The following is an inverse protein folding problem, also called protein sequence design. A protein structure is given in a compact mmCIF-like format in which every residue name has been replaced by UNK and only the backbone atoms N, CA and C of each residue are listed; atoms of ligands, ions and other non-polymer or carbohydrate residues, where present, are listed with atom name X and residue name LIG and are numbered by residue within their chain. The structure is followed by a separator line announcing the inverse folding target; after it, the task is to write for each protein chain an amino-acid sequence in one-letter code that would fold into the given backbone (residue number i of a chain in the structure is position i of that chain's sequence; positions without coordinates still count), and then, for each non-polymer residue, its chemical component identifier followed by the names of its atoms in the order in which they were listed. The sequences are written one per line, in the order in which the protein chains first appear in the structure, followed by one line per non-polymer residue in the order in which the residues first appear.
data_IF_182080428896
#
_entry.id   IF_182080428896
#
_cell.length_a   1.000
_cell.length_b   1.000
_cell.length_c   1.000
_cell.angle_alpha   90.00
_cell.angle_beta   90.00
_cell.angle_gamma   90.00
#
_symmetry.space_group_name_H-M   'P 1'
#
loop_
_entity.id
_entity.type
_entity.pdbx_description
1 polymer ?
#
# COMPACT_ATOMS: atom_id res chain seq x y z
N UNK A 1 3.83 23.91 -2.38
CA UNK A 1 3.18 23.99 -1.66
C UNK A 1 2.52 22.69 -2.39
N UNK A 2 2.99 21.06 -2.17
CA UNK A 2 2.10 20.29 -2.83
C UNK A 2 0.71 19.78 -1.81
N UNK A 3 0.15 19.54 -2.65
CA UNK A 3 -1.40 19.10 -2.24
C UNK A 3 -1.19 17.91 -1.25
N UNK A 4 -1.85 18.06 -0.08
CA UNK A 4 -2.24 16.73 0.68
C UNK A 4 -2.76 16.18 0.25
N UNK A 5 -1.96 14.78 -0.65
CA UNK A 5 -2.78 13.39 -1.13
C UNK A 5 -3.35 13.03 0.07
N UNK A 6 -5.02 12.50 -0.05
CA UNK A 6 -5.90 11.86 1.17
C UNK A 6 -4.87 10.45 0.23
N UNK A 7 -4.81 10.00 1.12
CA UNK A 7 -4.17 8.85 0.89
C UNK A 7 -4.92 7.62 2.15
N UNK A 8 -5.56 6.99 1.15
CA UNK A 8 -6.31 5.44 1.77
C UNK A 8 -6.21 4.15 1.14
N UNK A 9 -6.35 2.95 1.91
CA UNK A 9 -5.71 1.69 1.86
C UNK A 9 -7.44 1.43 1.43
N UNK A 10 -7.16 0.71 0.14
CA UNK A 10 -8.13 -0.07 -0.34
C UNK A 10 -7.67 -1.69 -0.16
N UNK A 11 -8.75 -2.58 0.06
CA UNK A 11 -8.38 -4.37 -0.19
C UNK A 11 -8.42 -4.62 -1.58
N UNK A 12 -7.79 -5.04 -1.96
CA UNK A 12 -7.14 -5.85 -3.44
C UNK A 12 -7.64 -7.48 -3.60
N UNK A 13 -8.62 -8.38 -4.13
CA UNK A 13 -8.27 -9.47 -4.14
C UNK A 13 -7.59 -9.96 -5.12
N UNK A 14 -6.55 -10.68 -5.08
CA UNK A 14 -6.09 -11.61 -6.04
C UNK A 14 -6.57 -12.31 -5.76
N UNK A 15 -7.10 -13.31 -6.80
CA UNK A 15 -7.85 -14.96 -6.77
C UNK A 15 -6.47 -15.65 -7.15
N UNK A 16 -5.39 -15.66 -6.75
CA UNK A 16 -4.21 -16.43 -6.94
C UNK A 16 -3.25 -16.37 -5.66
N UNK A 17 -3.84 -15.81 -4.42
CA UNK A 17 -2.75 -15.44 -3.18
C UNK A 17 -3.72 -15.70 -2.23
N UNK A 18 -3.38 -16.79 -1.15
CA UNK A 18 -3.61 -16.84 0.03
C UNK A 18 -3.67 -15.59 0.87
N UNK A 19 -3.25 -14.87 0.45
CA UNK A 19 -3.23 -13.36 1.41
C UNK A 19 -3.95 -12.33 0.51
N UNK A 20 -4.98 -11.29 1.10
CA UNK A 20 -5.37 -10.20 0.41
C UNK A 20 -4.02 -9.62 0.03
N UNK A 21 -4.15 -8.49 -0.79
CA UNK A 21 -3.35 -7.20 -1.03
C UNK A 21 -4.12 -6.22 -0.32
N UNK A 22 -3.66 -5.22 -0.42
CA UNK A 22 -4.36 -3.84 0.06
C UNK A 22 -3.47 -2.56 -1.07
N UNK A 23 -3.84 -2.17 -2.05
CA UNK A 23 -3.58 -1.19 -2.43
C UNK A 23 -3.85 0.31 -1.51
N UNK A 24 -2.64 0.99 -1.94
CA UNK A 24 -3.13 2.73 -1.56
C UNK A 24 -3.15 3.26 -2.27
N UNK A 25 -4.06 4.31 -2.31
CA UNK A 25 -4.22 5.36 -2.97
C UNK A 25 -4.07 6.57 -2.95
N UNK A 26 -3.43 7.80 -3.36
CA UNK A 26 -3.69 8.66 -3.30
C UNK A 26 -5.00 9.23 -4.45
N UNK A 27 -5.40 9.65 -3.44
CA UNK A 27 -7.25 10.01 -4.13
C UNK A 27 -7.63 8.95 -4.98
N UNK A 28 -7.22 8.96 -6.43
CA UNK A 28 -7.71 7.67 -7.39
C UNK A 28 -6.29 7.52 -8.41
N UNK A 29 -5.16 7.52 -7.81
CA UNK A 29 -4.01 7.37 -8.52
C UNK A 29 -3.33 5.96 -7.41
N UNK A 30 -3.11 5.04 -8.05
CA UNK A 30 -2.48 3.77 -7.19
C UNK A 30 -0.96 4.36 -7.05
N UNK A 31 -0.79 4.03 -5.74
CA UNK A 31 0.61 4.61 -5.24
C UNK A 31 1.93 2.89 -5.10
N UNK A 32 1.02 1.97 -4.37
CA UNK A 32 2.12 0.96 -4.02
C UNK A 32 0.52 -0.40 -3.51
N UNK A 33 1.18 -1.68 -3.63
CA UNK A 33 0.56 -2.43 -3.25
C UNK A 33 1.10 -2.98 -1.59
N UNK A 34 0.29 -3.64 -0.89
CA UNK A 34 0.72 -4.58 0.45
C UNK A 34 0.32 -5.52 0.61
N UNK A 35 0.87 -6.34 1.07
CA UNK A 35 0.23 -7.38 1.99
C UNK A 35 1.08 -8.69 1.96
N UNK A 36 0.74 -9.93 2.84
CA UNK A 36 1.87 -11.07 3.18
C UNK A 36 1.63 -12.06 1.86
N UNK A 37 3.04 -12.29 1.44
CA UNK A 37 3.65 -13.49 0.74
C UNK A 37 2.93 -14.66 1.03
N UNK A 38 2.55 -15.75 0.48
CA UNK A 38 2.08 -17.20 0.90
C UNK A 38 3.65 -17.48 1.75
N UNK A 39 4.47 -16.99 1.94
CA UNK A 39 5.77 -17.59 2.82
C UNK A 39 5.66 -16.67 3.84
N UNK A 40 4.48 -15.87 4.55
CA UNK A 40 4.43 -15.05 5.14
C UNK A 40 5.35 -14.11 5.74
N UNK A 41 5.62 -13.46 4.42
CA UNK A 41 6.98 -11.77 3.84
C UNK A 41 5.68 -11.10 4.01
N UNK A 42 6.07 -10.16 4.67
CA UNK A 42 5.77 -8.85 4.54
C UNK A 42 5.90 -7.73 2.75
N UNK A 43 5.35 -8.32 2.32
CA UNK A 43 5.69 -7.63 0.82
C UNK A 43 5.55 -6.38 0.01
N UNK A 44 5.89 -5.18 -0.59
CA UNK A 44 5.41 -3.92 -1.01
C UNK A 44 6.05 -3.86 -2.35
N UNK A 45 4.73 -3.42 -2.97
CA UNK A 45 5.20 -3.36 -4.65
C UNK A 45 4.83 -2.00 -5.11
N UNK A 46 5.15 -1.22 -6.01
CA UNK A 46 5.24 -0.15 -6.16
C UNK A 46 4.79 0.14 -7.32
N UNK A 47 3.52 1.30 -7.45
CA UNK A 47 3.21 1.02 -8.89
C UNK A 47 3.36 1.94 -9.89
N UNK A 48 3.91 0.95 -11.13
CA UNK A 48 4.77 1.82 -11.84
C UNK A 48 4.76 3.61 -12.76
N UNK A 49 3.31 4.28 -12.03
CA UNK A 49 2.62 5.03 -12.38
C UNK A 49 2.92 6.27 -11.11
N UNK A 50 4.03 5.79 -10.00
CA UNK A 50 4.42 6.69 -9.03
C UNK A 50 5.45 7.59 -9.65
N UNK A 51 6.80 7.61 -10.62
CA UNK A 51 7.70 7.84 -10.87
C UNK A 51 7.30 9.23 -10.93
N UNK A 52 8.88 9.98 -10.14
CA UNK A 52 8.81 11.54 -9.68
C UNK A 52 8.08 12.08 -8.85
N UNK A 53 7.29 11.25 -8.42
CA UNK A 53 5.99 12.07 -7.27
C UNK A 53 7.19 11.67 -5.95
N UNK A 54 6.80 12.64 -4.98
CA UNK A 54 7.73 12.97 -3.89
C UNK A 54 6.33 12.77 -2.84
N UNK A 55 6.93 12.02 -2.12
CA UNK A 55 6.18 11.32 -0.45
C UNK A 55 7.09 11.65 0.70
N UNK A 56 6.61 12.72 1.47
CA UNK A 56 7.26 12.78 3.05
C UNK A 56 8.08 11.79 3.61
N UNK A 57 8.91 11.37 4.08
CA UNK A 57 9.46 10.42 4.58
C UNK A 57 9.03 9.81 5.86
N UNK A 58 8.38 10.74 7.15
CA UNK A 58 8.02 10.16 8.26
C UNK A 58 6.33 9.98 7.86
N UNK A 59 5.52 10.58 6.94
CA UNK A 59 4.49 10.25 6.01
C UNK A 59 4.59 8.72 5.60
N UNK A 60 5.21 8.82 4.50
CA UNK A 60 6.00 7.33 4.09
C UNK A 60 5.73 6.31 5.00
N UNK A 61 6.24 6.32 6.07
CA UNK A 61 6.93 5.20 6.84
C UNK A 61 5.50 4.91 7.84
N UNK A 62 4.55 5.91 7.99
CA UNK A 62 3.11 5.93 8.81
C UNK A 62 2.14 5.36 7.65
N UNK A 63 2.06 5.38 6.38
CA UNK A 63 1.29 4.72 5.63
C UNK A 63 1.80 3.26 5.35
N UNK A 64 3.17 2.94 5.53
CA UNK A 64 3.52 1.50 5.40
C UNK A 64 3.31 0.98 7.03
N UNK A 65 3.17 1.10 8.07
CA UNK A 65 2.96 1.20 9.20
C UNK A 65 1.10 0.79 9.26
N UNK A 66 0.72 1.68 8.47
CA UNK A 66 -1.26 1.30 8.60
C UNK A 66 -1.43 0.08 7.82
N UNK A 67 -0.60 -0.04 6.01
CA UNK A 67 -0.53 -0.85 5.49
C UNK A 67 -0.51 -2.26 5.95
N UNK A 68 0.39 -2.33 6.98
CA UNK A 68 0.54 -3.84 7.50
C UNK A 68 0.08 -4.44 8.37
N UNK A 69 -0.62 -3.06 9.47
CA UNK A 69 -1.46 -3.67 10.57
C UNK A 69 -2.98 -4.10 9.53
N UNK A 70 -3.01 -3.57 8.60
CA UNK A 70 -4.59 -3.83 7.81
C UNK A 70 -4.10 -5.50 7.57
N UNK A 71 -2.86 -5.69 6.83
CA UNK A 71 -2.65 -6.97 6.12
C UNK A 71 -2.64 -7.92 7.70
N UNK A 72 -2.29 -7.34 8.88
CA UNK A 72 -2.50 -8.43 10.00
C UNK A 72 -3.44 -8.73 10.51
N UNK A 73 -4.18 -8.05 10.17
CA UNK A 73 -5.57 -7.72 10.88
C UNK A 73 -6.60 -9.09 9.64
N UNK A 74 -6.30 -8.96 8.56
CA UNK A 74 -7.11 -10.01 7.87
C UNK A 74 -6.07 -11.11 7.47
N UNK A 75 -5.09 -11.70 8.00
CA UNK A 75 -4.34 -12.78 8.29
C UNK A 75 -5.10 -13.98 9.27
#
# INVERSE_FOLDING_TARGET
MAARGTYRWQKTTDINRKHPLFELLDGETPVLDAGYTDDEVFEVAFNSSIGGRVIDWDQFVKLLEEGRSLAELDR
#
